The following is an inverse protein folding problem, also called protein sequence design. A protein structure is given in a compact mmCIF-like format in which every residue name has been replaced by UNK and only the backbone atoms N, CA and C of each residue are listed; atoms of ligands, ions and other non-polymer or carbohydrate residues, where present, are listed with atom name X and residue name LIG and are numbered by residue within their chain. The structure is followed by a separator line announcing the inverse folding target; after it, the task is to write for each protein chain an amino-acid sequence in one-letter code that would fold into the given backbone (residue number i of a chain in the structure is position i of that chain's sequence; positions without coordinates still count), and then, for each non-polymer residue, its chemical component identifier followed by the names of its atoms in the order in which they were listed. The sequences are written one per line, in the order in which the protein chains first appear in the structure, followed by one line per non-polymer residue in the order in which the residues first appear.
data_IF_286442860079
#
_entry.id   IF_286442860079
#
_cell.length_a   1.000
_cell.length_b   1.000
_cell.length_c   1.000
_cell.angle_alpha   90.00
_cell.angle_beta   90.00
_cell.angle_gamma   90.00
#
_symmetry.space_group_name_H-M   'P 1'
#
loop_
_entity.id
_entity.type
_entity.pdbx_description
1 polymer ?
#
# COMPACT_ATOMS: atom_id res chain seq x y z
N UNK A 1 -8.82 -0.37 21.92
CA UNK A 1 -7.88 -1.17 21.16
C UNK A 1 -6.90 -0.21 20.50
N UNK A 2 -5.75 -0.87 19.97
CA UNK A 2 -4.63 0.29 19.44
C UNK A 2 -5.11 -0.40 17.69
N UNK A 3 -5.35 0.71 16.94
CA UNK A 3 -5.03 0.46 15.41
C UNK A 3 -3.82 0.02 14.96
N UNK A 4 -2.26 -0.33 15.95
CA UNK A 4 -1.83 -1.01 15.53
C UNK A 4 -1.80 -2.86 15.48
N UNK A 5 -3.25 -3.15 16.18
CA UNK A 5 -3.40 -4.23 16.05
C UNK A 5 -4.39 -5.07 14.83
N UNK A 6 -4.42 -3.95 14.02
CA UNK A 6 -5.17 -4.38 12.77
C UNK A 6 -4.52 -5.53 12.07
N UNK A 7 -4.69 -6.58 11.55
CA UNK A 7 -4.37 -7.75 10.90
C UNK A 7 -5.06 -8.07 9.78
N UNK A 8 -4.51 -8.47 8.81
CA UNK A 8 -5.17 -9.16 8.14
C UNK A 8 -4.96 -10.46 7.39
N UNK A 9 -5.08 -11.64 8.10
CA UNK A 9 -4.48 -13.00 7.92
C UNK A 9 -4.62 -13.93 6.47
N UNK A 10 -3.97 -14.08 6.45
CA UNK A 10 -4.10 -15.11 4.75
C UNK A 10 -3.69 -14.80 3.81
N UNK A 11 -2.29 -13.64 3.62
CA UNK A 11 -1.72 -13.29 3.29
C UNK A 11 -1.01 -14.00 2.09
N UNK A 12 -0.47 -14.12 1.12
CA UNK A 12 0.59 -15.42 0.68
C UNK A 12 1.76 -14.70 -0.39
N UNK A 13 2.26 -15.13 -0.84
CA UNK A 13 3.65 -14.40 -1.15
C UNK A 13 2.91 -13.35 -2.75
N UNK A 14 2.28 -14.57 -3.67
CA UNK A 14 1.55 -14.13 -4.87
C UNK A 14 0.22 -14.74 -4.87
N UNK A 15 -0.84 -13.89 -5.11
CA UNK A 15 -2.28 -13.74 -5.21
C UNK A 15 -2.66 -13.61 -6.43
N UNK A 16 -3.46 -14.43 -6.73
CA UNK A 16 -3.21 -15.01 -8.44
C UNK A 16 -4.49 -14.01 -8.26
N UNK A 17 -5.30 -13.75 -7.54
CA UNK A 17 -6.85 -13.13 -7.35
C UNK A 17 -6.11 -11.46 -7.96
N UNK A 18 -5.00 -11.02 -7.91
CA UNK A 18 -4.78 -9.61 -7.22
C UNK A 18 -4.36 -9.22 -9.40
N UNK A 19 -3.61 -10.27 -9.83
CA UNK A 19 -3.78 -10.33 -11.50
C UNK A 19 -4.89 -10.04 -12.35
N UNK A 20 -5.66 -10.83 -11.54
CA UNK A 20 -7.04 -10.65 -11.92
C UNK A 20 -7.93 -9.49 -12.09
N UNK A 21 -8.07 -8.83 -10.67
CA UNK A 21 -7.97 -7.47 -10.22
C UNK A 21 -7.45 -6.74 -11.68
N UNK A 22 -6.30 -6.79 -11.60
CA UNK A 22 -5.46 -5.32 -12.48
C UNK A 22 -5.98 -5.84 -13.99
N UNK A 23 -6.19 -6.81 -14.72
CA UNK A 23 -6.63 -7.31 -16.04
C UNK A 23 -8.23 -6.10 -15.94
N UNK A 24 -9.10 -6.60 -15.15
CA UNK A 24 -10.17 -6.35 -14.84
C UNK A 24 -10.03 -4.40 -15.04
N UNK A 25 -9.22 -3.96 -14.90
CA UNK A 25 -8.83 -2.65 -14.83
C UNK A 25 -8.74 -1.86 -16.39
N UNK A 26 -8.91 -0.93 -16.39
CA UNK A 26 -8.91 0.17 -18.13
C UNK A 26 -7.17 -0.39 -18.17
N UNK A 27 -6.52 -0.47 -19.15
CA UNK A 27 -5.44 -0.46 -19.86
C UNK A 27 -4.36 0.16 -18.78
N UNK A 28 -4.79 2.02 -19.07
CA UNK A 28 -3.99 2.62 -18.41
C UNK A 28 -3.81 2.99 -16.79
N UNK A 29 -5.07 2.61 -15.89
CA UNK A 29 -5.41 2.59 -14.70
C UNK A 29 -4.60 1.25 -14.61
N UNK A 30 -4.95 0.26 -14.79
CA UNK A 30 -4.18 -1.34 -14.87
C UNK A 30 -2.75 -1.44 -14.37
N UNK A 31 -2.05 -0.59 -15.61
CA UNK A 31 -0.87 -0.64 -15.85
C UNK A 31 -0.32 0.65 -14.36
N UNK A 32 -0.66 1.42 -14.11
CA UNK A 32 -0.58 2.64 -12.90
C UNK A 32 -1.11 1.10 -11.56
N UNK A 33 -1.49 0.48 -11.42
CA UNK A 33 -1.86 0.24 -9.92
C UNK A 33 -1.14 -1.41 -10.53
N UNK A 34 -0.44 -1.72 -11.51
CA UNK A 34 0.46 -2.39 -11.05
C UNK A 34 1.87 -2.17 -11.37
N UNK A 35 2.28 -1.15 -11.85
CA UNK A 35 3.59 -0.54 -11.23
C UNK A 35 3.76 -0.27 -10.11
N UNK A 36 2.67 0.10 -9.62
CA UNK A 36 2.86 0.63 -7.49
C UNK A 36 2.78 -0.25 -6.89
N UNK A 37 2.42 -1.63 -7.31
CA UNK A 37 2.02 -2.32 -6.46
C UNK A 37 2.93 -3.08 -6.56
N UNK A 38 3.39 -3.53 -7.16
CA UNK A 38 4.63 -4.30 -7.54
C UNK A 38 6.32 -3.68 -6.80
N UNK A 39 5.80 -2.11 -6.86
CA UNK A 39 7.22 -1.69 -5.86
C UNK A 39 7.20 -2.12 -4.35
N UNK A 40 5.74 -2.24 -3.77
CA UNK A 40 5.23 -2.67 -2.76
C UNK A 40 6.00 -4.10 -2.67
N UNK A 41 5.90 -5.00 -3.08
CA UNK A 41 6.08 -6.37 -3.63
C UNK A 41 7.89 -6.11 -3.61
N UNK A 42 8.15 -5.81 -3.89
CA UNK A 42 9.92 -5.46 -3.94
C UNK A 42 10.50 -4.72 -3.11
N UNK A 43 10.15 -4.76 -1.78
CA UNK A 43 10.28 -4.07 -0.51
C UNK A 43 11.09 -5.05 -0.14
N UNK A 44 10.90 -6.40 -0.13
CA UNK A 44 11.37 -7.36 0.79
C UNK A 44 10.40 -8.68 0.66
N UNK A 45 11.46 -9.64 0.83
CA UNK A 45 10.87 -11.49 0.85
C UNK A 45 9.79 -11.35 1.47
N UNK A 46 9.77 -10.87 2.45
CA UNK A 46 8.82 -11.17 3.65
C UNK A 46 7.84 -10.28 3.70
N UNK A 47 6.96 -9.10 2.00
CA UNK A 47 6.37 -8.93 1.80
C UNK A 47 4.99 -10.09 1.25
N UNK A 48 3.81 -9.89 2.12
CA UNK A 48 2.74 -11.08 1.89
C UNK A 48 1.35 -9.74 1.06
N UNK A 49 0.54 -10.83 -0.22
CA UNK A 49 -0.26 -9.85 -0.17
C UNK A 49 -1.49 -10.49 -0.64
N UNK A 50 -2.74 -9.61 -0.53
CA UNK A 50 -4.17 -10.40 -0.37
C UNK A 50 -5.10 -9.52 -1.02
N UNK A 51 -6.37 -9.95 -1.38
CA UNK A 51 -7.69 -8.83 -1.52
C UNK A 51 -8.23 -8.65 -0.60
N UNK A 52 -8.41 -7.59 -0.40
CA UNK A 52 -9.15 -7.26 1.09
C UNK A 52 -10.31 -5.24 0.50
N UNK A 53 -11.33 -5.89 0.76
CA UNK A 53 -12.72 -4.58 0.35
C UNK A 53 -12.24 -4.05 -1.01
N UNK A 54 -12.16 -5.38 -2.21
CA UNK A 54 -12.19 -4.96 -2.95
C UNK A 54 -10.76 -4.85 -3.64
N UNK A 55 -9.76 -4.64 -3.26
CA UNK A 55 -8.48 -4.14 -3.49
C UNK A 55 -7.28 -4.67 -3.24
N UNK A 56 -6.01 -4.55 -3.65
CA UNK A 56 -4.89 -5.19 -3.30
C UNK A 56 -4.25 -5.12 -2.40
N UNK A 57 -3.79 -5.68 -1.39
CA UNK A 57 -2.95 -5.14 -0.26
C UNK A 57 -1.83 -5.94 0.11
N UNK A 58 -0.69 -4.77 0.32
CA UNK A 58 0.46 -5.49 0.78
C UNK A 58 1.06 -5.58 2.38
N UNK A 59 1.05 -6.26 2.97
CA UNK A 59 1.24 -6.76 4.27
C UNK A 59 2.84 -6.97 4.63
N UNK A 60 3.13 -7.18 5.94
CA UNK A 60 4.94 -7.60 6.23
C UNK A 60 3.74 -8.80 7.21
N UNK A 61 4.12 -10.52 7.47
CA UNK A 61 3.45 -11.45 8.21
C UNK A 61 1.66 -11.08 7.82
N UNK A 62 1.25 -10.45 8.56
CA UNK A 62 -0.39 -10.38 8.75
C UNK A 62 -0.64 -9.05 9.05
N UNK A 63 0.31 -7.74 8.97
CA UNK A 63 0.04 -6.43 9.31
C UNK A 63 0.31 -5.46 7.59
N UNK A 64 -1.22 -4.75 7.11
CA UNK A 64 -0.90 -4.44 6.12
C UNK A 64 -0.16 -2.92 6.33
N UNK A 65 0.13 -2.40 4.80
CA UNK A 65 1.19 -1.30 5.20
C UNK A 65 1.04 -0.53 4.29
N UNK A 66 0.45 -1.27 2.50
CA UNK A 66 -0.28 0.10 1.48
C UNK A 66 -1.05 -1.16 1.03
N UNK A 67 -1.65 -0.31 0.24
CA UNK A 67 -2.90 -0.92 -0.94
C UNK A 67 -2.79 -0.12 -2.27
N UNK A 68 -3.15 -0.43 -3.64
CA UNK A 68 -3.92 0.18 -4.53
C UNK A 68 -5.53 -0.01 -4.72
N UNK A 69 -5.99 0.98 -5.19
CA UNK A 69 -7.28 1.01 -5.76
C UNK A 69 -7.02 1.45 -6.80
N UNK A 70 -8.47 1.66 -7.46
CA UNK A 70 -8.76 2.32 -9.06
C UNK A 70 -10.11 2.79 -8.58
N UNK A 71 -10.55 3.62 -9.65
CA UNK A 71 -11.67 4.51 -9.41
C UNK A 71 -11.61 4.72 -11.04
N UNK A 72 -12.79 5.51 -11.45
CA UNK A 72 -13.26 5.70 -13.17
C UNK A 72 -11.75 6.39 -13.53
N UNK A 73 -11.11 7.34 -13.06
CA UNK A 73 -10.35 8.49 -13.84
C UNK A 73 -8.94 8.36 -12.82
N UNK A 74 -8.80 7.48 -11.88
CA UNK A 74 -7.08 7.83 -11.39
C UNK A 74 -7.55 6.23 -10.33
N UNK A 75 -5.87 6.38 -9.60
CA UNK A 75 -5.73 5.34 -8.70
C UNK A 75 -5.30 5.84 -7.42
N UNK A 76 -5.49 5.41 -6.34
CA UNK A 76 -4.64 5.29 -5.54
C UNK A 76 -3.84 4.47 -4.49
N UNK A 77 -2.71 5.03 -4.53
CA UNK A 77 -1.74 4.35 -3.62
C UNK A 77 -1.76 4.70 -2.13
N UNK A 78 -2.32 3.85 -1.66
CA UNK A 78 -2.77 3.63 -0.41
C UNK A 78 -1.71 3.17 1.24
N UNK A 79 -1.64 3.77 2.33
CA UNK A 79 -0.71 3.56 3.12
C UNK A 79 -1.82 3.61 4.61
N UNK A 80 -1.90 2.39 5.05
CA UNK A 80 -2.75 2.42 6.53
C UNK A 80 -2.34 2.91 7.71
N UNK A 81 -1.21 3.29 7.76
CA UNK A 81 -0.72 4.08 8.88
C UNK A 81 -0.19 5.86 8.11
N UNK A 82 -0.91 6.12 6.92
CA UNK A 82 -0.12 7.80 5.96
C UNK A 82 -0.15 8.24 7.32
N UNK A 83 -0.72 8.48 8.49
CA UNK A 83 -0.45 9.61 9.02
C UNK A 83 0.43 9.63 9.65
N UNK A 84 0.95 8.80 9.82
CA UNK A 84 2.24 8.54 10.82
C UNK A 84 3.47 8.77 9.69
N UNK A 85 3.26 8.92 8.01
CA UNK A 85 4.90 9.24 7.64
C UNK A 85 5.12 10.52 7.09
N UNK A 86 6.09 11.02 7.10
CA UNK A 86 6.87 12.15 6.80
C UNK A 86 6.29 12.19 5.08
N UNK A 87 5.95 13.53 4.83
CA UNK A 87 5.53 13.60 3.28
C UNK A 87 5.87 15.11 2.91
N UNK A 88 7.56 15.10 2.91
CA UNK A 88 7.87 16.20 2.36
C UNK A 88 7.73 17.07 1.27
N UNK A 89 7.45 16.61 0.11
CA UNK A 89 6.60 16.64 -1.11
C UNK A 89 5.20 17.10 -1.36
N UNK A 90 4.82 16.62 0.00
CA UNK A 90 3.37 17.23 -0.13
C UNK A 90 1.89 16.02 -0.70
N UNK A 91 2.58 14.81 -1.30
CA UNK A 91 1.40 14.03 -1.85
C UNK A 91 0.30 13.19 -1.28
N UNK A 92 0.79 12.78 0.22
CA UNK A 92 -0.65 12.42 0.79
C UNK A 92 -1.68 13.49 0.56
N UNK A 93 -3.07 12.51 1.02
CA UNK A 93 -4.44 13.20 1.15
C UNK A 93 -5.02 12.12 1.69
N UNK A 94 -6.05 12.51 2.55
CA UNK A 94 -6.83 12.20 3.26
C UNK A 94 -7.41 12.95 4.20
N UNK A 95 -8.11 12.20 5.81
CA UNK A 95 -8.78 12.79 6.76
C UNK A 95 -9.12 11.81 7.76
N UNK A 96 -9.01 10.56 7.23
CA UNK A 96 -9.17 9.38 8.25
C UNK A 96 -7.67 9.71 9.53
N UNK A 97 -8.06 8.96 10.84
CA UNK A 97 -7.37 9.13 11.83
C UNK A 97 -5.65 8.65 11.47
N UNK A 98 -5.71 7.50 10.80
CA UNK A 98 -4.75 6.71 10.61
C UNK A 98 -4.34 6.59 8.78
N UNK A 99 -5.22 6.63 7.88
CA UNK A 99 -4.69 6.11 6.94
C UNK A 99 -4.53 7.72 5.76
N UNK A 100 -3.88 7.04 4.58
CA UNK A 100 -3.43 8.19 3.81
C UNK A 100 -3.66 7.55 2.22
N UNK A 101 -3.76 8.62 0.89
CA UNK A 101 -3.47 8.19 0.51
C UNK A 101 -2.55 8.88 -0.64
N UNK A 102 -2.13 8.16 -2.15
CA UNK A 102 -1.73 9.50 -3.18
C UNK A 102 -2.61 8.91 -4.20
N UNK A 103 -3.11 10.31 -5.09
CA UNK A 103 -4.14 10.21 -5.58
C UNK A 103 -3.32 10.12 -7.04
N UNK A 104 -3.00 9.06 -8.15
CA UNK A 104 -2.47 8.82 -9.53
C UNK A 104 -3.67 9.14 -10.68
N UNK A 105 -3.59 10.16 -11.10
CA UNK A 105 -4.56 10.34 -12.23
C UNK A 105 -3.97 10.22 -13.83
N UNK A 106 -4.61 9.45 -14.53
CA UNK A 106 -3.87 9.05 -15.99
C UNK A 106 -3.38 10.29 -16.33
N UNK A 107 -2.01 9.97 -16.90
CA UNK A 107 -1.70 11.40 -17.84
C UNK A 107 -1.00 12.56 -17.51
N UNK A 108 -1.01 12.66 -16.08
CA UNK A 108 -1.10 13.50 -15.22
C UNK A 108 0.86 12.89 -14.40
N UNK A 109 2.31 13.72 -14.75
CA UNK A 109 3.23 13.27 -14.28
C UNK A 109 3.44 13.68 -12.47
N UNK A 110 3.63 12.63 -12.33
CA UNK A 110 3.95 12.78 -10.32
C UNK A 110 5.43 12.60 -10.31
N UNK A 111 5.62 13.19 -8.96
CA UNK A 111 6.76 13.00 -8.17
C UNK A 111 7.22 11.24 -8.13
N UNK A 112 7.69 10.72 -8.82
CA UNK A 112 7.66 8.83 -8.39
C UNK A 112 8.86 8.50 -7.79
N UNK A 113 9.90 9.44 -7.82
CA UNK A 113 10.55 9.31 -6.21
C UNK A 113 9.94 9.42 -4.85
N UNK A 114 9.22 10.26 -4.93
CA UNK A 114 8.60 10.77 -3.73
C UNK A 114 7.84 9.79 -3.41
N UNK A 115 7.17 9.22 -4.22
CA UNK A 115 5.87 8.17 -3.98
C UNK A 115 6.69 6.49 -3.52
N UNK A 116 8.43 6.43 -4.25
CA UNK A 116 8.63 5.09 -3.79
C UNK A 116 8.65 5.36 -2.29
N UNK A 117 9.95 6.55 -1.89
CA UNK A 117 10.30 6.75 -0.70
C UNK A 117 9.23 6.89 0.52
N UNK A 118 7.95 6.48 -0.40
CA UNK A 118 6.76 6.88 1.05
C UNK A 118 6.47 5.19 1.20
N UNK A 119 7.09 4.59 -0.22
CA UNK A 119 6.79 2.85 0.02
C UNK A 119 7.36 2.59 0.62
N UNK A 120 8.67 3.07 0.96
CA UNK A 120 10.18 2.60 1.64
C UNK A 120 10.21 2.77 3.02
N UNK A 121 9.46 4.01 3.08
CA UNK A 121 9.30 4.29 4.53
C UNK A 121 7.76 3.79 5.57
N UNK A 122 6.75 3.75 4.84
CA UNK A 122 5.43 2.64 5.19
C UNK A 122 5.90 1.12 5.52
N UNK A 123 6.99 0.41 4.51
CA UNK A 123 7.47 -0.92 4.99
C UNK A 123 8.49 -0.89 6.14
N UNK A 124 9.37 0.33 6.17
CA UNK A 124 10.34 0.38 7.43
C UNK A 124 9.22 0.55 8.65
N UNK A 125 8.24 1.16 8.44
CA UNK A 125 7.57 1.66 9.63
C UNK A 125 7.14 0.24 10.45
N UNK A 126 5.97 -0.44 9.11
CA UNK A 126 5.40 -1.14 9.88
C UNK A 126 6.30 -2.45 10.15
N UNK A 127 7.33 -2.65 10.05
CA UNK A 127 8.30 -3.75 10.43
C UNK A 127 8.75 -3.14 11.81
N UNK A 128 9.37 -2.28 11.72
CA UNK A 128 8.97 -1.03 13.10
C UNK A 128 8.40 -1.86 14.51
N UNK A 129 7.25 -1.61 13.79
CA UNK A 129 5.95 -2.01 14.51
C UNK A 129 5.71 -3.27 15.21
N UNK A 130 6.01 -4.03 14.37
CA UNK A 130 6.46 -5.95 14.44
C UNK A 130 7.49 -6.01 15.32
N UNK A 131 8.13 -5.12 15.40
CA UNK A 131 9.54 -5.68 16.47
C UNK A 131 8.69 -4.98 17.77
N UNK A 132 8.41 -3.77 17.45
CA UNK A 132 8.44 -3.64 18.91
C UNK A 132 7.11 -4.30 19.80
N UNK A 133 6.21 -4.74 19.37
CA UNK A 133 5.16 -5.65 19.66
C UNK A 133 5.96 -7.11 20.05
N UNK A 134 6.43 -7.87 19.15
CA UNK A 134 7.53 -8.80 19.52
C UNK A 134 8.33 -8.92 20.69
N UNK A 135 8.69 -7.58 21.16
CA UNK A 135 9.77 -7.64 21.63
C UNK A 135 8.99 -7.44 23.36
N UNK A 136 7.65 -6.50 23.16
CA UNK A 136 7.34 -6.69 24.39
C UNK A 136 6.03 -8.10 24.72
N UNK A 137 6.16 -8.86 23.84
CA UNK A 137 5.25 -10.03 23.78
C UNK A 137 6.31 -10.91 24.59
#
# INVERSE_FOLDING_TARGET
MNRMDFRLPGGVKRDPAIDVWMKERTAELGSMAQEWFHVMRERGDDVRELMHDGCPVACVDDAPFGYVNAFKAHVNVGFFHGAQLADPAGLLEGRGKYMRHVKLKAGVVRDSAALGRLIDEAYADIKARLNVRQSQG
#
